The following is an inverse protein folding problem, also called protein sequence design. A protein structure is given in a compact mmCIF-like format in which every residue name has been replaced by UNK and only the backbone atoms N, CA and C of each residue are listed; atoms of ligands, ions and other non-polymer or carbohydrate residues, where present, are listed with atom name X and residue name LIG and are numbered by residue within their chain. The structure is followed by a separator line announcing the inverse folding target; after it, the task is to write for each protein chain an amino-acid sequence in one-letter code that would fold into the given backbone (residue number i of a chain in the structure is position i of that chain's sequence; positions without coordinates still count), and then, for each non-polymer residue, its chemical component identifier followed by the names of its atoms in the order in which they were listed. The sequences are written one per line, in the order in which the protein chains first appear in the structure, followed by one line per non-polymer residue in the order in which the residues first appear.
data_IF_114014997161
#
_entry.id   IF_114014997161
#
_cell.length_a   1.000
_cell.length_b   1.000
_cell.length_c   1.000
_cell.angle_alpha   90.00
_cell.angle_beta   90.00
_cell.angle_gamma   90.00
#
_symmetry.space_group_name_H-M   'P 1'
#
loop_
_entity.id
_entity.type
_entity.pdbx_description
1 polymer ?
#
# COMPACT_ATOMS: atom_id res chain seq x y z
N UNK A 1 3.36 -11.76 -10.28
CA UNK A 1 3.91 -10.42 -11.04
C UNK A 1 5.69 -10.57 -10.13
N UNK A 2 6.42 -10.26 -11.09
CA UNK A 2 7.83 -10.33 -9.81
C UNK A 2 8.05 -8.77 -9.87
N UNK A 3 9.17 -8.17 -8.76
CA UNK A 3 8.88 -6.89 -8.04
C UNK A 3 9.68 -5.93 -9.14
N UNK A 4 10.20 -6.37 -10.66
CA UNK A 4 10.48 -5.12 -11.59
C UNK A 4 9.37 -4.76 -12.16
N UNK A 5 8.45 -6.15 -12.41
CA UNK A 5 7.25 -5.56 -13.21
C UNK A 5 6.48 -5.16 -12.27
N UNK A 6 6.50 -5.47 -11.33
CA UNK A 6 5.55 -4.49 -9.88
C UNK A 6 5.67 -2.71 -9.93
N UNK A 7 7.31 -2.74 -10.01
CA UNK A 7 7.44 -1.39 -10.18
C UNK A 7 6.98 -0.92 -11.09
N UNK A 8 7.34 -0.89 -12.40
CA UNK A 8 6.92 -0.96 -14.05
C UNK A 8 5.46 -0.35 -13.79
N UNK A 9 4.36 -1.75 -13.56
CA UNK A 9 3.57 -1.58 -13.52
C UNK A 9 2.11 -0.30 -12.35
N UNK A 10 3.12 -0.03 -11.15
CA UNK A 10 2.84 0.87 -10.15
C UNK A 10 3.42 2.26 -10.59
N UNK A 11 4.29 2.53 -11.78
CA UNK A 11 4.97 3.56 -11.89
C UNK A 11 4.13 4.41 -13.19
N UNK A 12 3.61 3.03 -13.76
CA UNK A 12 2.51 3.84 -14.75
C UNK A 12 1.41 4.41 -14.17
N UNK A 13 0.72 3.46 -13.03
CA UNK A 13 -0.37 4.03 -12.20
C UNK A 13 -0.03 5.52 -11.81
N UNK A 14 0.75 5.79 -11.16
CA UNK A 14 1.38 6.97 -10.68
C UNK A 14 1.47 8.29 -11.56
N UNK A 15 1.70 7.36 -12.63
CA UNK A 15 1.64 8.82 -13.88
C UNK A 15 0.55 9.17 -14.36
N UNK A 16 -0.37 7.71 -14.38
CA UNK A 16 -1.87 8.22 -14.68
C UNK A 16 -2.13 9.21 -13.87
N UNK A 17 -2.38 8.73 -12.79
CA UNK A 17 -3.09 9.36 -11.72
C UNK A 17 -2.49 10.66 -11.82
N UNK A 18 -1.11 10.95 -11.82
CA UNK A 18 -0.42 12.50 -11.95
C UNK A 18 -1.26 13.38 -12.98
N UNK A 19 -0.81 12.88 -14.22
CA UNK A 19 -1.57 13.34 -15.63
C UNK A 19 -2.55 13.82 -15.94
N UNK A 20 -3.51 12.56 -15.39
CA UNK A 20 -5.00 12.30 -15.64
C UNK A 20 -6.04 12.32 -14.18
N UNK A 21 -5.25 12.97 -13.44
CA UNK A 21 -6.53 12.97 -11.90
C UNK A 21 -7.03 11.52 -11.62
N UNK A 22 -6.59 10.74 -12.07
CA UNK A 22 -7.22 9.08 -11.72
C UNK A 22 -6.88 9.15 -10.30
N UNK A 23 -8.08 8.32 -9.79
CA UNK A 23 -7.97 7.75 -8.94
C UNK A 23 -7.21 5.97 -8.70
N UNK A 24 -6.69 5.23 -8.13
CA UNK A 24 -6.84 3.72 -8.02
C UNK A 24 -6.95 3.25 -6.48
N UNK A 25 -7.84 1.85 -6.62
CA UNK A 25 -7.62 1.44 -5.71
C UNK A 25 -7.00 0.06 -5.75
N UNK A 26 -6.35 -0.12 -4.94
CA UNK A 26 -5.20 -1.65 -5.72
C UNK A 26 -4.85 -2.37 -4.43
N UNK A 27 -4.93 -4.02 -4.37
CA UNK A 27 -5.23 -4.72 -3.01
C UNK A 27 -3.97 -5.44 -3.92
N UNK A 28 -3.04 -5.26 -2.56
CA UNK A 28 -1.65 -5.69 -2.26
C UNK A 28 -1.01 -6.75 -0.99
N UNK A 29 -0.60 -7.24 -0.86
CA UNK A 29 -0.06 -8.15 -0.04
C UNK A 29 1.17 -8.04 0.19
N UNK A 30 2.18 -7.36 -0.39
CA UNK A 30 3.14 -7.58 -0.80
C UNK A 30 3.16 -5.76 -0.02
N UNK A 31 3.89 -6.06 1.32
CA UNK A 31 3.98 -4.46 2.00
C UNK A 31 5.30 -3.70 1.17
N UNK A 32 6.18 -4.39 0.95
CA UNK A 32 7.28 -3.17 0.24
C UNK A 32 7.38 -2.22 -1.05
N UNK A 33 5.83 -3.20 -1.65
CA UNK A 33 5.85 -2.67 -2.74
C UNK A 33 4.79 -1.68 -2.24
N UNK A 34 3.64 -1.94 -1.86
CA UNK A 34 2.30 -1.13 -1.81
C UNK A 34 2.94 0.01 -1.07
N UNK A 35 3.57 -0.03 0.09
CA UNK A 35 4.23 1.06 0.79
C UNK A 35 4.48 2.22 0.04
N UNK A 36 5.41 1.64 -0.70
CA UNK A 36 6.52 2.33 -1.78
C UNK A 36 5.72 3.87 -2.42
N UNK A 37 4.73 3.12 -3.07
CA UNK A 37 3.26 3.68 -4.33
C UNK A 37 2.29 4.68 -3.40
N UNK A 38 1.99 3.68 -2.08
CA UNK A 38 0.38 4.49 -1.98
C UNK A 38 0.28 5.79 -1.33
N UNK A 39 -0.78 6.58 -1.50
CA UNK A 39 -0.61 7.69 -0.55
C UNK A 39 -1.61 7.67 0.58
N UNK A 40 -2.91 6.42 0.71
CA UNK A 40 -3.20 6.16 1.66
C UNK A 40 -3.58 4.80 1.91
N UNK A 41 -3.63 3.94 2.53
CA UNK A 41 -3.43 2.77 2.70
C UNK A 41 -4.65 2.15 4.11
N UNK A 42 -5.36 1.02 3.33
CA UNK A 42 -6.32 0.24 4.21
C UNK A 42 -5.58 -0.54 4.67
N UNK A 43 -5.56 -0.91 6.08
CA UNK A 43 -4.83 -2.42 6.25
C UNK A 43 -5.65 -3.23 6.64
N UNK A 44 -5.81 -4.74 6.97
CA UNK A 44 -6.91 -5.30 6.55
C UNK A 44 -6.13 -6.55 7.49
N UNK A 45 -6.95 -7.50 8.38
CA UNK A 45 -6.33 -8.73 8.59
C UNK A 45 -7.93 -8.94 8.99
N UNK A 46 -7.76 -10.41 8.65
CA UNK A 46 -8.85 -11.66 9.11
C UNK A 46 -10.34 -10.94 8.45
N UNK A 47 -10.09 -9.91 7.69
CA UNK A 47 -11.84 -9.25 7.58
C UNK A 47 -12.04 -8.06 7.71
N UNK A 48 -10.88 -8.08 8.88
CA UNK A 48 -11.46 -6.64 9.62
C UNK A 48 -10.43 -5.38 9.13
N UNK A 49 -10.46 -4.33 9.43
CA UNK A 49 -9.72 -2.89 8.92
C UNK A 49 -9.18 -2.53 10.57
N UNK A 50 -7.92 -2.61 10.70
CA UNK A 50 -7.34 -2.52 11.77
C UNK A 50 -5.81 -1.30 11.63
N UNK A 51 -6.37 -0.77 10.43
CA UNK A 51 -5.35 0.99 10.29
C UNK A 51 -5.76 1.26 9.00
N UNK A 52 -5.76 2.65 9.37
CA UNK A 52 -5.70 3.41 7.91
C UNK A 52 -5.08 4.56 7.93
N UNK A 53 -4.59 5.44 6.71
CA UNK A 53 -4.16 6.38 6.84
C UNK A 53 -2.87 6.64 6.12
N UNK A 54 -2.12 7.36 6.26
CA UNK A 54 -0.71 7.65 5.51
C UNK A 54 -0.15 6.55 5.17
N UNK A 55 1.11 6.28 4.60
CA UNK A 55 2.24 5.47 5.03
C UNK A 55 2.82 5.01 6.40
N UNK A 56 3.21 6.33 6.76
CA UNK A 56 3.92 6.86 7.89
C UNK A 56 2.84 6.50 9.23
N UNK A 57 1.51 6.74 9.04
CA UNK A 57 0.89 6.34 10.12
C UNK A 57 0.46 5.35 10.06
N UNK A 58 0.28 4.35 9.11
CA UNK A 58 -0.31 2.40 9.16
C UNK A 58 1.00 2.05 9.53
N UNK A 59 2.27 2.46 9.59
CA UNK A 59 3.52 1.93 10.22
C UNK A 59 4.06 2.03 11.62
N UNK A 60 3.49 3.48 11.88
CA UNK A 60 3.38 3.97 13.64
C UNK A 60 2.67 2.57 14.23
N UNK A 61 1.96 2.04 13.52
CA UNK A 61 0.38 1.11 14.26
C UNK A 61 1.03 -0.15 14.71
N UNK A 62 0.61 -0.02 15.98
CA UNK A 62 1.31 -1.52 16.70
C UNK A 62 0.85 -2.79 16.56
N UNK A 63 -0.71 -2.23 15.80
CA UNK A 63 -0.99 -3.63 15.32
C UNK A 63 -0.59 -4.07 14.09
N UNK A 64 -0.38 -2.96 13.66
CA UNK A 64 0.47 -3.12 11.91
C UNK A 64 1.52 -3.72 12.43
N UNK A 65 2.30 -3.54 12.99
CA UNK A 65 3.81 -3.88 13.25
C UNK A 65 3.74 -5.28 13.55
N UNK A 66 2.63 -5.62 14.76
CA UNK A 66 2.21 -7.02 15.19
C UNK A 66 1.96 -7.86 14.39
N UNK A 67 1.36 -7.85 13.89
CA UNK A 67 0.63 -8.48 12.51
C UNK A 67 1.50 -9.12 11.19
N UNK A 68 1.80 -7.99 10.36
CA UNK A 68 2.83 -7.82 9.41
C UNK A 68 4.02 -7.75 9.50
N UNK A 69 4.56 -6.95 10.37
CA UNK A 69 6.27 -6.39 10.38
C UNK A 69 6.81 -7.77 11.48
N UNK A 70 6.01 -8.28 12.41
CA UNK A 70 6.64 -9.04 13.51
C UNK A 70 7.32 -8.55 14.56
N UNK A 71 6.82 -7.23 15.09
CA UNK A 71 7.33 -6.67 15.94
C UNK A 71 6.67 -6.28 17.36
#
# INVERSE_FOLDING_TARGET
VDPVMADEVFSLLIRLRDERGLTFLVIEHRLDIALRYADYVYVMHQGTLISEGSVDRVLGDSRVKEVYLGE
#
